data_IF_043239257366
#
_entry.id   IF_043239257366
#
_cell.length_a   1.000
_cell.length_b   1.000
_cell.length_c   1.000
_cell.angle_alpha   90.00
_cell.angle_beta   90.00
_cell.angle_gamma   90.00
#
_symmetry.space_group_name_H-M   'P 1'
#
loop_
_entity.id
_entity.type
_entity.pdbx_description
1 polymer ?
#
# COMPACT_ATOMS: atom_id res chain seq x y z
N UNK A 1 -12.59 22.65 0.76
CA UNK A 1 -11.76 21.50 -0.27
C UNK A 1 -12.91 20.62 -0.94
N UNK A 2 -12.38 20.66 -2.11
CA UNK A 2 -13.58 19.23 -3.16
C UNK A 2 -12.61 18.32 -3.20
N UNK A 3 -12.55 17.25 -3.25
CA UNK A 3 -11.97 15.87 -3.97
C UNK A 3 -12.50 15.42 -5.02
N UNK A 4 -12.46 15.42 -6.47
CA UNK A 4 -12.87 15.05 -7.46
C UNK A 4 -12.03 14.16 -8.25
N UNK A 5 -12.61 12.92 -8.63
CA UNK A 5 -11.84 11.39 -9.26
C UNK A 5 -12.05 11.94 -10.57
N UNK A 6 -10.67 11.69 -11.43
CA UNK A 6 -11.22 11.41 -12.90
C UNK A 6 -9.29 10.96 -13.72
N UNK A 7 -9.78 10.58 -15.26
CA UNK A 7 -8.73 9.60 -15.56
C UNK A 7 -8.08 10.85 -16.23
N UNK A 8 -6.97 10.43 -16.46
CA UNK A 8 -6.02 10.87 -17.43
C UNK A 8 -6.40 10.93 -19.06
N UNK A 9 -6.34 11.17 -19.78
CA UNK A 9 -6.85 10.92 -21.14
C UNK A 9 -5.76 11.67 -21.72
N UNK A 10 -5.44 11.29 -22.83
CA UNK A 10 -4.27 12.36 -23.83
C UNK A 10 -3.61 13.29 -22.71
N UNK A 11 -2.97 12.70 -21.84
CA UNK A 11 -2.17 13.78 -20.51
C UNK A 11 -3.24 14.57 -20.28
N UNK A 12 -4.36 14.97 -20.69
CA UNK A 12 -5.02 15.83 -19.77
C UNK A 12 -6.25 15.09 -18.66
N UNK A 13 -6.07 15.77 -17.27
CA UNK A 13 -7.40 14.88 -16.24
C UNK A 13 -8.49 15.18 -16.91
N UNK A 14 -8.80 14.41 -16.77
CA UNK A 14 -10.83 14.14 -17.31
C UNK A 14 -11.89 13.75 -16.08
N UNK A 15 -12.54 15.03 -15.60
CA UNK A 15 -13.15 15.05 -14.26
C UNK A 15 -14.80 14.10 -14.75
N UNK A 16 -15.15 13.11 -14.51
CA UNK A 16 -16.72 12.79 -14.46
C UNK A 16 -17.46 13.41 -13.77
N UNK A 17 -18.46 13.84 -13.64
CA UNK A 17 -20.06 14.20 -12.84
C UNK A 17 -19.46 15.41 -12.05
N UNK A 18 -18.45 16.35 -12.18
CA UNK A 18 -18.21 17.55 -11.58
C UNK A 18 -17.92 18.84 -12.73
N UNK A 19 -18.27 19.54 -12.60
CA UNK A 19 -18.22 20.51 -13.14
C UNK A 19 -17.56 21.69 -12.43
N UNK A 20 -16.46 22.65 -12.55
CA UNK A 20 -15.46 23.57 -12.01
C UNK A 20 -15.92 24.59 -12.89
N UNK A 21 -15.74 25.52 -11.96
CA UNK A 21 -16.17 27.22 -12.49
C UNK A 21 -14.80 27.77 -13.17
N UNK A 22 -14.74 28.60 -14.00
CA UNK A 22 -13.66 29.15 -14.48
C UNK A 22 -12.87 29.87 -13.88
N UNK A 23 -11.77 29.65 -14.24
CA UNK A 23 -10.76 30.56 -13.43
C UNK A 23 -10.62 29.92 -11.76
N UNK A 24 -11.02 28.74 -11.30
CA UNK A 24 -10.85 27.96 -10.48
C UNK A 24 -9.39 27.26 -10.19
N UNK A 25 -8.48 27.64 -9.29
CA UNK A 25 -7.48 27.09 -8.87
C UNK A 25 -7.55 25.28 -8.30
N UNK A 26 -6.68 24.74 -9.14
CA UNK A 26 -6.92 23.40 -9.06
C UNK A 26 -5.11 23.06 -8.18
N UNK A 27 -5.94 21.46 -7.72
CA UNK A 27 -4.15 21.02 -7.39
C UNK A 27 -4.25 19.45 -7.94
N UNK A 28 -3.43 19.20 -8.61
CA UNK A 28 -3.87 17.59 -8.94
C UNK A 28 -2.87 16.31 -8.11
N UNK A 29 -3.52 15.35 -7.39
CA UNK A 29 -3.07 14.68 -6.51
C UNK A 29 -2.83 13.40 -7.44
N UNK A 30 -1.43 13.21 -8.42
CA UNK A 30 -1.27 11.59 -8.65
C UNK A 30 -0.93 10.93 -7.51
N UNK A 31 -1.81 10.02 -7.57
CA UNK A 31 -1.48 8.24 -6.99
C UNK A 31 -0.06 7.88 -7.72
N UNK A 32 1.13 8.15 -7.18
CA UNK A 32 2.06 7.15 -7.51
C UNK A 32 1.89 5.80 -7.37
N UNK A 33 1.56 4.65 -8.34
CA UNK A 33 1.32 3.80 -8.43
C UNK A 33 1.76 3.20 -7.20
N UNK A 34 1.04 2.78 -6.16
CA UNK A 34 0.85 1.87 -4.79
C UNK A 34 1.86 0.83 -5.47
N UNK A 35 2.72 1.06 -5.93
CA UNK A 35 3.39 -0.30 -6.35
C UNK A 35 2.70 -1.62 -5.86
N UNK A 36 1.78 -2.45 -6.55
CA UNK A 36 1.14 -3.65 -6.60
C UNK A 36 2.17 -4.45 -6.48
N UNK A 37 2.62 -4.88 -5.12
CA UNK A 37 3.61 -5.37 -4.53
C UNK A 37 3.38 -7.11 -5.94
N UNK A 38 3.38 -7.43 -6.86
CA UNK A 38 3.72 -8.59 -7.49
C UNK A 38 4.53 -9.54 -6.38
N UNK A 39 3.57 -10.75 -5.99
CA UNK A 39 4.19 -11.84 -5.21
C UNK A 39 4.68 -13.17 -6.60
N UNK A 40 5.40 -13.69 -6.48
CA UNK A 40 5.56 -14.95 -7.18
C UNK A 40 3.88 -15.70 -6.40
N UNK A 41 3.24 -16.94 -7.28
CA UNK A 41 2.58 -18.29 -6.59
C UNK A 41 3.23 -18.53 -5.14
N UNK A 42 4.55 -18.63 -4.99
CA UNK A 42 5.27 -19.41 -3.93
C UNK A 42 5.49 -18.20 -3.21
N UNK A 43 5.49 -17.03 -3.05
CA UNK A 43 5.54 -15.93 -2.32
C UNK A 43 4.29 -15.80 -1.66
N UNK A 44 3.48 -15.55 -2.22
CA UNK A 44 2.00 -15.52 -2.08
C UNK A 44 1.30 -16.74 -1.21
N UNK A 45 1.97 -18.13 -1.35
CA UNK A 45 1.44 -19.33 -0.63
C UNK A 45 2.31 -18.92 0.60
N UNK A 46 3.95 -18.65 0.99
CA UNK A 46 4.53 -18.03 2.38
C UNK A 46 3.77 -17.04 2.70
N UNK A 47 3.68 -16.06 2.29
CA UNK A 47 2.51 -15.11 2.84
C UNK A 47 1.85 -15.54 3.79
N UNK A 48 0.59 -16.54 2.94
CA UNK A 48 -0.24 -17.05 3.72
C UNK A 48 -0.56 -18.06 4.71
N UNK A 49 0.84 -18.95 4.72
CA UNK A 49 1.16 -19.68 5.88
C UNK A 49 1.55 -19.02 6.94
N UNK A 50 2.20 -17.82 6.88
CA UNK A 50 2.62 -17.09 8.12
C UNK A 50 1.59 -16.33 8.93
N UNK A 51 0.61 -15.92 7.76
CA UNK A 51 -0.79 -15.29 8.23
C UNK A 51 -1.53 -16.40 9.14
N UNK A 52 -1.73 -17.66 8.76
CA UNK A 52 -2.77 -18.43 9.32
C UNK A 52 -1.60 -19.32 10.14
N UNK A 53 -0.46 -19.22 10.53
CA UNK A 53 0.93 -19.20 11.53
C UNK A 53 0.42 -18.40 13.08
N UNK A 54 0.27 -17.26 12.62
CA UNK A 54 0.03 -15.80 13.29
C UNK A 54 -1.51 -16.07 13.72
N UNK A 55 -2.58 -16.28 12.62
CA UNK A 55 -3.72 -16.54 13.51
C UNK A 55 -3.62 -17.77 14.67
N UNK A 56 -3.09 -18.99 14.54
CA UNK A 56 -2.80 -19.66 15.62
C UNK A 56 -2.19 -19.47 16.82
N UNK A 57 -2.10 -17.96 17.09
CA UNK A 57 -0.52 -17.95 17.59
C UNK A 57 0.71 -18.33 17.95
N UNK A 58 0.96 -19.39 16.50
CA UNK A 58 2.43 -19.76 16.76
C UNK A 58 3.42 -18.55 16.08
N UNK A 59 3.45 -17.47 17.49
CA UNK A 59 4.24 -16.16 17.10
C UNK A 59 5.16 -16.31 18.39
N UNK A 60 6.52 -15.30 18.06
CA UNK A 60 7.24 -14.87 19.22
C UNK A 60 7.18 -13.82 19.96
N UNK A 61 7.46 -13.32 21.45
CA UNK A 61 7.11 -11.67 21.24
C UNK A 61 8.33 -10.92 20.20
N UNK A 62 8.63 -10.06 20.91
CA UNK A 62 9.56 -9.18 20.37
C UNK A 62 10.49 -8.75 21.06
N UNK A 63 10.57 -9.33 22.25
CA UNK A 63 11.31 -9.12 23.54
C UNK A 63 12.30 -10.62 23.43
N UNK A 64 11.15 -11.63 22.85
CA UNK A 64 12.65 -12.91 22.62
C UNK A 64 13.07 -12.49 21.66
N UNK A 65 12.12 -12.09 20.34
CA UNK A 65 13.15 -11.90 18.96
C UNK A 65 14.64 -10.83 19.20
N UNK A 66 14.77 -9.90 20.02
CA UNK A 66 15.40 -8.97 20.39
C UNK A 66 16.58 -9.64 20.74
N UNK A 67 16.36 -10.85 21.77
CA UNK A 67 17.05 -11.63 22.70
C UNK A 67 18.27 -12.39 21.80
N UNK A 68 17.07 -13.22 20.88
CA UNK A 68 17.94 -14.14 19.75
C UNK A 68 19.22 -13.03 18.77
N UNK A 69 18.77 -11.77 18.29
CA UNK A 69 19.41 -11.03 17.63
C UNK A 69 20.26 -10.49 18.13
N UNK A 70 20.37 -10.31 19.42
CA UNK A 70 21.66 -9.73 20.19
C UNK A 70 22.74 -10.72 20.46
N UNK A 71 22.15 -12.03 20.71
CA UNK A 71 23.10 -13.40 20.93
C UNK A 71 23.63 -13.86 19.67
N UNK A 72 23.30 -13.53 18.55
CA UNK A 72 24.03 -13.54 16.98
C UNK A 72 25.02 -12.54 16.56
N UNK A 73 25.49 -11.70 17.39
CA UNK A 73 25.99 -10.45 17.64
C UNK A 73 27.80 -10.22 18.61
N UNK A 74 27.93 -11.32 19.03
CA UNK A 74 28.91 -11.50 19.99
C UNK A 74 29.38 -12.87 19.90
#
# INVERSE_FOLDING_TARGET
MKVATGKVVGGKVVLEGVSLEEGTSVTVLAKDDDGSLELTPEQEAELLLSIAEADRGETVSAEEVLAKLVHRRG
#
